data_IF_854386379324
#
_entry.id   IF_854386379324
#
_cell.length_a   1.000
_cell.length_b   1.000
_cell.length_c   1.000
_cell.angle_alpha   90.00
_cell.angle_beta   90.00
_cell.angle_gamma   90.00
#
_symmetry.space_group_name_H-M   'P 1'
#
loop_
_entity.id
_entity.type
_entity.pdbx_description
1 polymer ?
#
# COMPACT_ATOMS: atom_id res chain seq x y z
N UNK A 1 -13.31 13.51 0.23
CA UNK A 1 -12.71 14.70 0.16
C UNK A 1 -12.41 15.71 1.16
N UNK A 2 -13.63 15.66 1.75
CA UNK A 2 -13.57 16.84 2.80
C UNK A 2 -13.08 16.52 4.31
N UNK A 3 -12.94 15.11 4.35
CA UNK A 3 -11.51 14.15 5.34
C UNK A 3 -10.64 14.72 5.31
N UNK A 4 -9.40 15.29 3.78
CA UNK A 4 -8.09 15.67 4.06
C UNK A 4 -8.07 16.93 3.94
N UNK A 5 -9.28 17.71 3.73
CA UNK A 5 -9.30 19.21 4.32
C UNK A 5 -9.50 19.26 5.96
N UNK A 6 -9.95 18.45 6.41
CA UNK A 6 -9.95 18.19 7.98
C UNK A 6 -8.59 18.08 8.62
N UNK A 7 -8.17 17.24 7.96
CA UNK A 7 -6.37 16.50 7.97
C UNK A 7 -5.48 17.59 7.92
N UNK A 8 -5.63 18.48 6.75
CA UNK A 8 -4.34 20.15 6.36
C UNK A 8 -5.22 21.17 7.64
N UNK A 9 -6.26 20.86 8.02
CA UNK A 9 -6.63 21.98 8.47
C UNK A 9 -6.03 21.85 9.86
N UNK A 10 -6.30 20.05 10.57
CA UNK A 10 -5.78 20.28 12.12
C UNK A 10 -4.19 20.23 11.90
N UNK A 11 -3.27 20.08 11.08
CA UNK A 11 -2.33 20.05 10.64
C UNK A 11 -1.48 21.37 11.11
N UNK A 12 -2.41 22.22 10.51
CA UNK A 12 -2.08 23.66 10.38
C UNK A 12 -2.22 24.60 11.68
N UNK A 13 -3.63 24.18 12.61
CA UNK A 13 -3.70 24.06 13.96
C UNK A 13 -2.85 24.12 15.11
N UNK A 14 -2.53 22.60 15.03
CA UNK A 14 -1.56 21.87 15.80
C UNK A 14 0.04 22.46 15.58
N UNK A 15 0.25 22.99 14.05
CA UNK A 15 1.77 23.99 13.65
C UNK A 15 1.30 25.92 14.74
N UNK A 16 0.57 25.92 14.57
CA UNK A 16 -0.12 27.05 15.14
C UNK A 16 0.33 27.10 16.67
N UNK A 17 -0.06 26.09 16.95
CA UNK A 17 -0.15 26.03 18.48
C UNK A 17 1.09 25.47 18.99
N UNK A 18 2.47 24.60 18.10
CA UNK A 18 3.34 24.78 18.65
C UNK A 18 4.58 25.99 18.38
N UNK A 19 3.77 26.84 18.13
CA UNK A 19 4.67 28.70 18.26
C UNK A 19 4.09 29.30 19.47
N UNK A 20 3.45 28.48 20.09
CA UNK A 20 3.32 29.04 21.53
C UNK A 20 4.35 29.15 22.38
N UNK A 21 4.67 29.78 23.64
CA UNK A 21 5.86 29.78 24.41
C UNK A 21 5.33 28.39 25.28
N UNK A 22 6.60 27.56 25.10
CA UNK A 22 6.09 26.09 26.29
C UNK A 22 6.64 26.63 27.36
N UNK A 23 6.81 27.98 28.29
CA UNK A 23 6.74 28.26 29.33
C UNK A 23 6.06 28.20 30.55
N UNK A 24 4.99 27.37 30.18
CA UNK A 24 3.97 27.44 31.17
C UNK A 24 3.55 26.11 30.93
N UNK A 25 2.28 25.14 31.56
CA UNK A 25 1.93 23.90 31.75
C UNK A 25 1.08 24.05 30.76
N UNK A 26 0.53 25.52 30.11
CA UNK A 26 -0.67 24.88 29.27
C UNK A 26 0.44 25.41 28.11
N UNK A 27 0.79 26.38 27.77
CA UNK A 27 1.68 25.66 26.52
C UNK A 27 2.46 24.73 26.42
N UNK A 28 2.11 24.20 26.69
CA UNK A 28 3.03 22.53 26.62
C UNK A 28 1.99 21.48 26.60
N UNK A 29 0.73 21.84 27.39
CA UNK A 29 -0.23 20.49 26.81
C UNK A 29 -1.05 20.97 25.22
N UNK A 30 -1.53 22.25 25.41
CA UNK A 30 -2.13 21.86 23.96
C UNK A 30 -1.82 21.80 22.96
N UNK A 31 -0.17 22.00 22.46
CA UNK A 31 0.52 21.22 21.72
C UNK A 31 0.34 19.95 21.41
N UNK A 32 0.63 19.72 22.75
CA UNK A 32 0.61 17.76 23.03
C UNK A 32 -0.32 16.83 22.95
N UNK A 33 -1.32 18.09 23.55
CA UNK A 33 -3.02 17.28 22.82
C UNK A 33 -3.84 17.87 21.45
N UNK A 34 -3.04 18.52 20.76
CA UNK A 34 -3.03 18.82 19.16
C UNK A 34 -2.50 18.15 18.35
N UNK A 35 -1.01 17.70 19.18
CA UNK A 35 -0.68 16.49 18.13
C UNK A 35 -1.20 14.95 18.42
N UNK A 36 -1.81 14.31 19.22
CA UNK A 36 -2.86 13.55 19.78
C UNK A 36 -3.91 13.52 18.85
N UNK A 37 -4.86 14.36 18.98
CA UNK A 37 -6.02 14.65 18.04
C UNK A 37 -5.28 14.72 16.23
N UNK A 38 -4.78 15.37 15.96
CA UNK A 38 -3.97 15.48 14.45
C UNK A 38 -3.52 14.10 13.75
N UNK A 39 -2.93 12.67 15.10
CA UNK A 39 -2.18 11.35 14.83
C UNK A 39 -4.15 10.59 14.43
N UNK A 40 -4.64 11.08 15.58
CA UNK A 40 -6.42 10.14 15.13
C UNK A 40 -6.96 10.61 14.26
N UNK A 41 -6.86 11.71 13.55
CA UNK A 41 -7.65 12.00 12.10
C UNK A 41 -6.95 11.66 11.31
N UNK A 42 -5.54 11.72 10.97
CA UNK A 42 -4.93 11.03 10.27
C UNK A 42 -4.80 9.22 9.84
N UNK A 43 -5.21 8.76 11.29
CA UNK A 43 -5.26 7.21 10.88
C UNK A 43 -6.98 7.34 10.70
N UNK A 44 -7.85 8.21 11.04
CA UNK A 44 -9.17 8.03 10.65
C UNK A 44 -9.12 8.20 9.09
N UNK A 45 -8.48 9.25 8.35
CA UNK A 45 -8.88 9.56 6.94
C UNK A 45 -7.97 7.98 6.27
N UNK A 46 -6.87 7.43 7.08
CA UNK A 46 -6.67 6.38 6.10
C UNK A 46 -7.84 5.09 6.85
N UNK A 47 -8.21 4.93 7.50
CA UNK A 47 -9.09 3.63 7.49
C UNK A 47 -10.46 4.42 6.82
N UNK A 48 -10.79 5.39 7.42
CA UNK A 48 -12.27 5.73 6.09
C UNK A 48 -11.88 5.51 4.66
N UNK A 49 -10.81 5.99 3.81
CA UNK A 49 -10.44 5.89 2.44
C UNK A 49 -10.48 4.29 2.43
N UNK A 50 -9.73 3.44 3.13
CA UNK A 50 -9.99 1.97 3.37
C UNK A 50 -11.36 1.33 3.31
N UNK A 51 -12.14 1.56 3.94
CA UNK A 51 -13.58 1.65 3.96
C UNK A 51 -14.74 1.91 2.64
N UNK A 52 -14.18 3.04 2.13
CA UNK A 52 -14.64 3.36 1.49
C UNK A 52 -14.30 2.38 0.35
N UNK A 53 -12.99 2.07 -0.18
CA UNK A 53 -12.59 1.11 -1.05
C UNK A 53 -13.27 -0.17 -1.27
N UNK A 54 -13.33 -0.40 0.41
CA UNK A 54 -13.67 -1.82 0.38
C UNK A 54 -15.05 -1.81 0.15
N UNK A 55 -16.22 -0.59 0.60
CA UNK A 55 -17.37 -0.73 0.53
C UNK A 55 -17.66 -0.69 -0.90
N UNK A 56 -16.93 0.20 -1.61
CA UNK A 56 -17.27 0.49 -2.85
C UNK A 56 -17.17 -1.46 -4.30
N UNK A 57 -16.17 -1.58 -3.91
CA UNK A 57 -15.97 -2.90 -4.22
C UNK A 57 -16.98 -3.66 -3.96
N UNK A 58 -17.55 -4.07 -2.61
CA UNK A 58 -18.38 -5.01 -2.45
C UNK A 58 -19.74 -4.55 -2.60
N UNK A 59 -20.16 -3.81 -3.28
CA UNK A 59 -21.53 -3.01 -3.33
C UNK A 59 -21.67 -3.11 -4.51
N UNK A 60 -20.44 -2.59 -5.45
CA UNK A 60 -20.54 -2.48 -7.12
C UNK A 60 -20.50 -4.33 -7.76
N UNK A 61 -20.09 -5.11 -7.11
CA UNK A 61 -19.59 -6.23 -7.51
C UNK A 61 -19.55 -7.63 -7.01
N UNK A 62 -20.07 -7.50 -5.41
CA UNK A 62 -20.37 -8.86 -4.77
C UNK A 62 -21.65 -8.10 -4.03
N UNK A 63 -22.19 -7.59 -3.87
CA UNK A 63 -23.67 -6.62 -3.83
C UNK A 63 -24.95 -7.17 -4.99
N UNK A 64 -25.97 -6.51 -4.75
CA UNK A 64 -27.54 -6.75 -5.77
C UNK A 64 -27.16 -5.78 -7.01
N UNK A 65 -26.68 -4.57 -7.10
CA UNK A 65 -25.66 -3.85 -8.03
C UNK A 65 -24.59 -4.77 -8.80
N UNK A 66 -24.04 -5.84 -8.59
CA UNK A 66 -23.21 -6.50 -9.40
C UNK A 66 -23.98 -7.78 -10.41
N UNK A 67 -25.49 -8.04 -10.16
CA UNK A 67 -26.06 -8.31 -11.42
C UNK A 67 -25.97 -7.04 -12.33
N UNK A 68 -26.77 -5.89 -12.40
CA UNK A 68 -26.84 -5.07 -13.12
C UNK A 68 -25.07 -4.58 -14.14
N UNK A 69 -24.17 -4.77 -12.69
CA UNK A 69 -22.50 -4.70 -13.71
C UNK A 69 -22.37 -5.43 -15.15
N UNK A 70 -22.32 -7.03 -14.47
CA UNK A 70 -21.91 -8.32 -15.34
C UNK A 70 -23.38 -8.35 -16.41
N UNK A 71 -24.56 -6.85 -16.75
CA UNK A 71 -25.34 -7.35 -17.95
C UNK A 71 -25.18 -6.32 -18.69
N UNK A 72 -23.80 -5.70 -18.66
CA UNK A 72 -23.35 -4.32 -19.05
C UNK A 72 -22.57 -5.48 -20.39
N UNK A 73 -22.06 -4.93 -21.80
CA UNK A 73 -21.18 -5.56 -22.28
C UNK A 73 -19.46 -5.43 -22.04
N UNK A 74 -19.06 -5.67 -21.07
CA UNK A 74 -17.88 -5.40 -20.66
C UNK A 74 -16.87 -6.83 -20.19
N UNK A 75 -16.21 -7.16 -20.26
CA UNK A 75 -15.66 -7.98 -19.53
C UNK A 75 -14.77 -8.19 -18.22
N UNK A 76 -15.28 -9.09 -17.42
CA UNK A 76 -14.67 -8.85 -15.80
C UNK A 76 -13.46 -8.82 -15.78
N UNK A 77 -12.93 -8.23 -16.80
CA UNK A 77 -11.31 -8.31 -16.47
C UNK A 77 -11.25 -6.38 -16.53
N UNK A 78 -11.78 -5.77 -17.13
CA UNK A 78 -12.17 -4.38 -17.74
C UNK A 78 -12.83 -3.90 -16.36
N UNK A 79 -13.68 -4.56 -15.44
CA UNK A 79 -14.13 -3.95 -14.60
C UNK A 79 -13.36 -4.24 -13.31
N UNK A 80 -12.18 -5.20 -13.11
CA UNK A 80 -11.49 -5.41 -12.23
C UNK A 80 -10.44 -4.30 -12.04
N UNK A 81 -10.14 -4.31 -13.20
CA UNK A 81 -8.98 -3.17 -13.58
C UNK A 81 -9.11 -1.79 -13.13
N UNK A 82 -10.44 -1.65 -13.91
CA UNK A 82 -10.89 -0.24 -13.40
C UNK A 82 -10.89 0.15 -12.18
N UNK A 83 -11.49 -0.79 -11.40
CA UNK A 83 -11.55 -0.68 -9.34
C UNK A 83 -10.63 -0.55 -8.99
N UNK A 84 -9.51 -1.30 -8.98
CA UNK A 84 -8.17 -1.04 -9.28
C UNK A 84 -7.61 -0.01 -9.18
N UNK A 85 -7.63 0.72 -11.01
CA UNK A 85 -7.31 1.82 -11.16
C UNK A 85 -7.92 3.00 -10.37
N UNK A 86 -8.99 2.95 -9.71
CA UNK A 86 -9.76 3.78 -8.82
C UNK A 86 -8.91 3.35 -7.49
N UNK A 87 -8.56 2.72 -6.91
CA UNK A 87 -8.07 2.21 -5.47
C UNK A 87 -6.68 3.19 -5.53
N UNK A 88 -5.98 2.64 -6.47
CA UNK A 88 -4.76 2.90 -6.65
C UNK A 88 -4.55 4.79 -6.59
N UNK A 89 -5.28 5.56 -7.47
CA UNK A 89 -5.44 6.84 -7.35
C UNK A 89 -6.26 7.39 -5.77
N UNK A 90 -7.36 6.74 -5.45
CA UNK A 90 -7.78 7.09 -3.80
C UNK A 90 -6.44 7.16 -2.74
N UNK A 91 -5.93 5.76 -2.94
CA UNK A 91 -4.58 5.55 -2.04
C UNK A 91 -3.63 6.35 -2.39
N UNK A 92 -3.35 7.12 -3.38
CA UNK A 92 -2.10 7.70 -4.01
C UNK A 92 -2.56 9.51 -3.57
N UNK A 93 -3.57 9.69 -3.88
CA UNK A 93 -4.46 10.83 -3.16
C UNK A 93 -4.33 11.01 -1.90
N UNK A 94 -4.75 10.08 -0.95
CA UNK A 94 -4.71 10.29 0.50
C UNK A 94 -3.23 9.95 1.08
N UNK A 95 -2.26 9.25 0.88
CA UNK A 95 -1.09 9.41 0.94
C UNK A 95 -0.21 10.57 0.68
N UNK A 96 -1.08 11.39 -0.83
CA UNK A 96 -0.12 12.75 -0.95
C UNK A 96 -0.94 13.70 0.32
N UNK A 97 -1.88 13.80 0.41
CA UNK A 97 -2.55 14.11 1.50
C UNK A 97 -2.09 14.26 3.26
N UNK A 98 -1.52 13.08 3.13
CA UNK A 98 -0.81 12.84 4.35
C UNK A 98 0.31 13.23 4.76
N UNK A 99 1.41 13.20 3.73
CA UNK A 99 2.30 14.02 3.38
C UNK A 99 2.75 15.43 3.48
N UNK A 100 1.56 15.83 2.81
CA UNK A 100 1.36 17.49 2.28
C UNK A 100 1.17 17.93 4.22
N UNK A 101 0.03 17.28 4.70
CA UNK A 101 -0.31 17.40 6.25
C UNK A 101 0.78 17.32 7.13
N UNK A 102 2.11 16.20 7.25
CA UNK A 102 3.49 16.12 8.10
C UNK A 102 4.13 17.50 7.03
N UNK A 103 4.03 17.63 6.42
CA UNK A 103 4.97 19.20 5.90
C UNK A 103 4.80 20.34 6.84
N UNK A 104 3.69 20.51 6.72
CA UNK A 104 3.43 21.58 7.43
C UNK A 104 3.22 21.38 9.16
N UNK A 105 3.11 20.15 9.46
CA UNK A 105 3.23 19.85 11.22
C UNK A 105 4.73 20.29 10.84
N UNK A 106 5.49 19.61 10.42
CA UNK A 106 6.62 19.74 10.52
C UNK A 106 7.54 21.05 10.23
N UNK A 107 7.23 22.09 10.19
CA UNK A 107 7.49 23.31 9.57
C UNK A 107 8.06 23.51 8.33
N UNK A 108 8.02 22.62 7.63
CA UNK A 108 8.87 22.00 6.69
C UNK A 108 8.72 23.36 5.55
N UNK A 109 9.18 24.17 4.44
CA UNK A 109 8.43 24.96 3.24
C UNK A 109 7.92 23.51 2.34
N UNK A 110 6.92 23.68 1.87
CA UNK A 110 6.75 22.71 0.61
C UNK A 110 7.59 22.63 -0.32
N UNK A 111 8.61 23.95 -0.85
CA UNK A 111 9.73 24.08 -1.88
C UNK A 111 10.82 23.24 -1.37
N UNK A 112 11.20 23.61 0.02
CA UNK A 112 12.56 23.01 0.58
C UNK A 112 12.35 21.08 0.51
N UNK A 113 10.94 20.88 0.93
CA UNK A 113 10.80 18.97 0.79
C UNK A 113 10.85 18.56 -0.70
N UNK A 114 9.91 19.28 -1.33
CA UNK A 114 10.31 19.28 -3.23
C UNK A 114 11.45 19.17 -3.53
N UNK A 115 12.07 20.32 -3.41
CA UNK A 115 13.88 20.56 -3.84
C UNK A 115 14.57 19.50 -3.04
N UNK A 116 14.22 18.95 -2.11
CA UNK A 116 15.01 17.73 -1.16
C UNK A 116 14.85 16.78 -1.26
N UNK A 117 13.49 16.32 -1.80
CA UNK A 117 13.29 14.95 -2.94
C UNK A 117 14.15 15.09 -3.72
N UNK A 118 13.51 15.85 -4.87
CA UNK A 118 14.01 16.15 -6.06
C UNK A 118 16.11 15.94 -5.79
N UNK A 119 16.03 16.01 -5.18
CA UNK A 119 18.16 16.45 -5.01
C UNK A 119 18.14 15.07 -4.36
N UNK A 120 17.41 14.47 -3.56
CA UNK A 120 17.66 13.37 -2.98
C UNK A 120 17.87 12.05 -3.97
N UNK A 121 16.50 12.48 -5.08
CA UNK A 121 16.44 11.39 -6.11
C UNK A 121 17.55 11.55 -6.81
N UNK A 122 18.18 12.56 -7.33
CA UNK A 122 19.32 13.23 -8.46
C UNK A 122 20.28 12.65 -7.94
N UNK A 123 21.01 12.52 -6.52
CA UNK A 123 22.13 12.39 -6.11
C UNK A 123 22.26 10.41 -5.75
N UNK A 124 21.05 9.74 -5.67
CA UNK A 124 20.99 8.56 -5.50
C UNK A 124 20.63 7.59 -6.91
N UNK A 125 21.17 8.27 -7.90
CA UNK A 125 20.92 7.67 -9.12
C UNK A 125 20.49 7.93 -10.24
N UNK A 126 19.81 9.27 -9.88
CA UNK A 126 19.48 9.91 -10.75
C UNK A 126 18.34 10.17 -11.11
N UNK A 127 17.16 10.26 -12.32
CA UNK A 127 15.97 9.99 -13.50
C UNK A 127 15.04 8.42 -12.67
N UNK A 128 16.37 7.44 -13.07
CA UNK A 128 15.91 5.75 -13.30
C UNK A 128 15.49 5.81 -11.99
N UNK A 129 16.43 6.00 -11.13
CA UNK A 129 15.66 5.66 -9.62
C UNK A 129 14.91 5.88 -8.80
N UNK A 130 14.14 7.46 -8.88
CA UNK A 130 13.20 7.85 -8.64
C UNK A 130 11.94 7.04 -9.90
N UNK A 131 12.02 6.90 -11.13
CA UNK A 131 11.01 6.29 -11.69
C UNK A 131 11.01 4.52 -11.52
N UNK A 132 12.35 3.67 -10.80
CA UNK A 132 12.23 2.09 -10.04
C UNK A 132 10.95 2.06 -8.78
N UNK A 133 12.01 3.58 -7.83
CA UNK A 133 10.83 4.22 -6.54
C UNK A 133 9.55 4.00 -6.87
N UNK A 134 8.73 5.01 -7.56
CA UNK A 134 8.02 5.12 -8.34
C UNK A 134 6.80 4.01 -8.94
N UNK A 135 7.45 3.17 -9.58
CA UNK A 135 7.20 1.95 -9.99
C UNK A 135 6.73 0.95 -8.76
N UNK A 136 7.63 0.70 -7.99
CA UNK A 136 7.52 -0.14 -6.69
C UNK A 136 6.52 0.45 -5.68
N UNK A 137 6.21 1.96 -5.70
CA UNK A 137 5.25 2.33 -4.64
C UNK A 137 3.45 2.06 -5.59
N UNK A 138 3.50 2.12 -7.17
CA UNK A 138 2.78 2.21 -7.49
C UNK A 138 1.93 0.31 -7.57
N UNK A 139 3.36 -0.45 -7.88
CA UNK A 139 2.70 -1.79 -7.91
C UNK A 139 2.53 -1.82 -6.21
N UNK A 140 3.06 -1.33 -5.48
CA UNK A 140 2.52 -1.95 -4.04
C UNK A 140 1.23 -1.89 -3.39
N UNK A 141 0.88 -0.11 -4.18
CA UNK A 141 -0.17 0.00 -3.54
C UNK A 141 -1.50 -0.76 -4.64
N UNK A 142 -1.20 -1.32 -5.47
CA UNK A 142 -2.28 -2.14 -6.72
C UNK A 142 -2.20 -3.67 -5.78
N UNK A 143 -1.30 -3.70 -5.33
CA UNK A 143 -0.95 -5.32 -4.49
C UNK A 143 -1.82 -5.27 -3.54
N UNK A 144 -2.07 -4.12 -2.92
CA UNK A 144 -2.51 -3.89 -1.25
C UNK A 144 -4.29 -4.35 -1.76
N UNK A 145 -4.47 -3.51 -3.13
CA UNK A 145 -5.61 -3.40 -3.12
C UNK A 145 -6.59 -4.60 -3.92
N UNK A 146 -5.32 -5.44 -4.54
CA UNK A 146 -5.90 -6.75 -5.35
C UNK A 146 -5.65 -7.94 -4.26
N UNK A 147 -4.74 -7.80 -3.20
CA UNK A 147 -5.19 -8.88 -2.04
C UNK A 147 -6.52 -8.43 -1.00
N UNK A 148 -6.68 -7.07 -0.82
CA UNK A 148 -8.04 -7.00 -0.14
C UNK A 148 -8.91 -7.52 -0.86
N UNK A 149 -9.26 -7.71 -2.37
CA UNK A 149 -10.22 -7.80 -3.45
C UNK A 149 -10.22 -9.47 -3.35
N UNK A 150 -9.23 -10.05 -3.74
CA UNK A 150 -9.24 -11.18 -3.26
C UNK A 150 -9.36 -11.66 -2.26
N UNK A 151 -9.43 -11.05 -0.78
CA UNK A 151 -9.80 -12.09 0.23
C UNK A 151 -11.44 -12.04 0.29
N UNK A 152 -11.90 -10.72 -0.52
CA UNK A 152 -13.74 -10.13 -0.42
C UNK A 152 -13.95 -11.55 -1.56
N UNK A 153 -13.47 -11.84 -2.31
CA UNK A 153 -14.18 -12.64 -3.26
C UNK A 153 -13.78 -14.09 -2.50
N UNK A 154 -12.83 -14.75 -2.10
CA UNK A 154 -12.89 -15.55 -1.53
C UNK A 154 -14.14 -15.62 -0.33
N UNK A 155 -13.86 -14.88 0.35
CA UNK A 155 -14.95 -14.59 1.56
C UNK A 155 -16.75 -14.67 0.99
N UNK A 156 -17.34 -14.35 0.21
CA UNK A 156 -18.20 -14.08 -0.71
C UNK A 156 -18.18 -15.74 -1.49
N UNK A 157 -17.22 -16.63 -1.43
CA UNK A 157 -17.81 -17.69 -1.36
C UNK A 157 -18.36 -18.90 -0.02
N UNK A 158 -18.03 -17.78 1.08
CA UNK A 158 -18.99 -18.74 1.99
C UNK A 158 -20.44 -18.56 2.47
N UNK A 159 -21.30 -19.20 2.30
CA UNK A 159 -22.93 -18.54 1.80
C UNK A 159 -23.31 -17.74 2.82
N UNK A 160 -23.14 -17.79 4.28
CA UNK A 160 -23.38 -17.20 5.27
C UNK A 160 -22.41 -16.56 5.89
N UNK A 161 -22.74 -15.10 5.94
CA UNK A 161 -21.30 -14.36 7.18
C UNK A 161 -20.36 -13.95 6.01
N UNK A 162 -21.05 -13.12 4.71
CA UNK A 162 -19.83 -12.75 3.39
C UNK A 162 -18.32 -12.02 3.93
N UNK A 163 -18.85 -11.14 4.73
CA UNK A 163 -18.16 -9.96 4.53
C UNK A 163 -17.14 -10.36 5.80
N UNK A 164 -17.68 -11.48 7.14
CA UNK A 164 -16.70 -11.73 8.21
C UNK A 164 -15.70 -12.75 7.73
N UNK A 165 -16.07 -13.53 6.64
CA UNK A 165 -15.64 -14.74 5.79
C UNK A 165 -14.16 -13.95 5.37
N UNK A 166 -14.68 -13.06 4.61
CA UNK A 166 -13.18 -11.97 4.06
C UNK A 166 -12.08 -11.22 4.83
N UNK A 167 -13.14 -10.99 5.62
CA UNK A 167 -12.01 -10.95 7.11
C UNK A 167 -11.28 -11.90 7.74
N UNK A 168 -11.18 -12.90 7.74
CA UNK A 168 -10.89 -14.42 8.26
C UNK A 168 -9.68 -14.84 7.17
N UNK A 169 -10.00 -14.87 5.49
CA UNK A 169 -9.79 -14.73 4.74
C UNK A 169 -8.36 -14.30 4.57
N UNK A 170 -8.56 -12.54 4.91
CA UNK A 170 -7.56 -11.48 4.80
C UNK A 170 -6.56 -12.13 5.90
N UNK A 171 -7.29 -12.31 7.49
CA UNK A 171 -5.98 -13.03 8.24
C UNK A 171 -5.18 -14.24 7.97
N UNK A 172 -6.52 -14.93 7.63
CA UNK A 172 -5.67 -16.06 6.92
C UNK A 172 -4.29 -16.26 6.16
N UNK A 173 -4.46 -15.46 4.98
CA UNK A 173 -3.87 -15.55 4.11
C UNK A 173 -2.67 -14.16 4.47
N UNK A 174 -2.71 -13.16 4.93
CA UNK A 174 -1.69 -12.38 5.57
C UNK A 174 -0.62 -12.82 5.96
N UNK A 175 -1.63 -13.78 6.99
CA UNK A 175 -0.55 -14.84 8.70
C UNK A 175 0.52 -15.68 7.58
N UNK A 176 -0.33 -16.46 6.72
CA UNK A 176 0.38 -17.41 5.69
C UNK A 176 1.35 -16.99 4.89
N UNK A 177 0.97 -15.70 4.38
CA UNK A 177 2.55 -15.11 3.72
C UNK A 177 3.43 -14.52 4.73
N UNK A 178 3.08 -14.08 5.94
CA UNK A 178 4.25 -13.61 7.08
C UNK A 178 5.35 -15.06 6.91
N UNK A 179 4.43 -16.25 7.47
CA UNK A 179 5.02 -17.14 7.83
C UNK A 179 6.09 -17.84 7.29
N UNK A 180 5.29 -18.11 5.21
CA UNK A 180 6.21 -18.32 4.24
C UNK A 180 7.29 -17.14 4.31
N UNK A 181 7.25 -15.77 4.57
CA UNK A 181 8.51 -14.81 4.10
C UNK A 181 9.52 -15.54 5.26
N UNK A 182 9.05 -15.41 6.44
CA UNK A 182 9.99 -15.77 7.65
C UNK A 182 10.25 -17.81 7.30
N UNK A 183 9.67 -18.24 6.91
CA UNK A 183 10.56 -19.35 6.20
C UNK A 183 11.51 -19.42 5.61
N UNK A 184 10.99 -18.74 4.43
CA UNK A 184 12.37 -18.61 3.62
C UNK A 184 13.42 -17.86 3.91
N UNK A 185 13.11 -16.63 4.96
CA UNK A 185 14.22 -16.22 5.60
C UNK A 185 14.95 -16.81 6.50
N UNK A 186 14.50 -17.54 7.31
CA UNK A 186 15.18 -18.67 8.14
C UNK A 186 15.49 -19.91 7.09
N UNK A 187 14.71 -20.62 6.69
CA UNK A 187 15.14 -21.49 6.30
C UNK A 187 16.40 -21.75 5.01
N UNK A 188 16.21 -20.58 4.35
CA UNK A 188 17.46 -20.73 3.04
C UNK A 188 18.76 -20.93 3.40
N UNK A 189 19.06 -20.85 4.61
CA UNK A 189 20.35 -21.55 5.19
C UNK A 189 20.28 -23.00 5.57
N UNK A 190 19.18 -23.86 5.78
CA UNK A 190 19.13 -24.58 6.66
C UNK A 190 18.44 -25.81 5.67
N UNK A 191 17.10 -25.34 4.63
CA UNK A 191 16.36 -26.35 3.34
C UNK A 191 17.13 -26.12 2.40
N UNK A 192 18.31 -25.64 2.10
CA UNK A 192 18.68 -25.38 0.87
C UNK A 192 19.99 -26.49 0.51
N UNK A 193 20.22 -27.43 -0.11
CA UNK A 193 21.57 -28.25 -0.56
C UNK A 193 22.94 -27.35 -0.16
N UNK A 194 23.90 -27.44 0.52
CA UNK A 194 25.00 -27.02 0.92
C UNK A 194 25.68 -26.35 -0.56
N UNK A 195 25.91 -27.27 -1.78
CA UNK A 195 26.30 -27.16 -2.64
C UNK A 195 25.49 -25.54 -3.84
N UNK A 196 24.15 -25.90 -3.16
CA UNK A 196 23.34 -25.04 -3.79
C UNK A 196 23.72 -23.52 -3.06
N UNK A 197 23.32 -23.35 -1.96
CA UNK A 197 23.69 -21.92 -0.74
C UNK A 197 25.28 -22.10 -1.18
N UNK A 198 26.28 -22.42 -1.02
CA UNK A 198 27.83 -22.35 -1.59
C UNK A 198 27.56 -21.52 -2.70
N UNK A 199 27.09 -21.84 -3.71
CA UNK A 199 26.90 -21.26 -5.44
C UNK A 199 26.12 -19.96 -5.21
N UNK A 200 24.90 -19.39 -4.66
CA UNK A 200 24.61 -18.37 -4.36
C UNK A 200 25.34 -17.61 -3.43
N UNK A 201 26.01 -17.97 -2.36
CA UNK A 201 26.66 -17.44 -1.56
C UNK A 201 27.78 -16.57 -3.26
N UNK A 202 28.74 -17.57 -3.39
CA UNK A 202 29.52 -16.99 -4.24
C UNK A 202 29.40 -16.12 -5.51
N UNK A 203 28.09 -16.21 -6.16
CA UNK A 203 27.87 -15.57 -7.01
C UNK A 203 27.46 -14.17 -6.60
N UNK A 204 27.06 -14.47 -5.44
CA UNK A 204 26.13 -12.89 -4.48
C UNK A 204 27.74 -12.16 -4.14
N UNK A 205 29.21 -13.09 -3.92
CA UNK A 205 30.30 -12.09 -2.97
C UNK A 205 30.19 -11.82 -4.49
N UNK A 206 31.07 -12.36 -5.36
CA UNK A 206 31.57 -12.18 -7.03
C UNK A 206 30.77 -10.97 -7.34
N UNK A 207 29.58 -10.75 -7.28
CA UNK A 207 28.43 -9.80 -7.69
C UNK A 207 28.72 -8.27 -7.11
N UNK A 208 28.47 -8.65 -5.82
CA UNK A 208 28.86 -7.37 -5.18
C UNK A 208 30.18 -6.68 -4.80
N UNK A 209 31.25 -7.39 -5.40
CA UNK A 209 32.52 -6.90 -5.18
C UNK A 209 32.66 -6.40 -6.93
N UNK A 210 31.92 -7.03 -7.79
CA UNK A 210 31.97 -6.18 -9.16
C UNK A 210 31.05 -4.75 -9.14
N UNK A 211 30.23 -4.68 -8.14
CA UNK A 211 28.76 -3.75 -8.49
C UNK A 211 28.69 -2.60 -7.47
N UNK A 212 28.70 -1.39 -7.90
CA UNK A 212 28.64 0.16 -7.16
C UNK A 212 27.90 0.04 -5.76
N UNK A 213 27.80 0.20 -4.57
CA UNK A 213 26.67 0.22 -4.34
C UNK A 213 24.67 1.00 -4.48
N UNK A 214 25.15 1.24 -5.93
CA UNK A 214 24.43 2.11 -6.65
C UNK A 214 23.23 0.94 -7.10
N UNK A 215 24.44 0.51 -8.26
CA UNK A 215 23.72 -0.34 -9.17
C UNK A 215 23.13 -1.39 -8.32
N UNK A 216 23.97 -1.89 -7.07
CA UNK A 216 23.13 -3.03 -6.12
C UNK A 216 21.79 -2.57 -5.85
N UNK A 217 21.43 -1.12 -5.48
CA UNK A 217 20.13 -0.96 -5.00
C UNK A 217 18.95 -0.67 -6.03
N UNK A 218 19.43 -0.14 -7.30
CA UNK A 218 19.42 -0.66 -8.74
C UNK A 218 18.79 -1.72 -8.42
N UNK A 219 19.46 -2.90 -8.55
CA UNK A 219 19.41 -4.12 -9.02
C UNK A 219 17.96 -4.68 -7.63
N UNK A 220 18.09 -4.36 -6.75
CA UNK A 220 17.05 -4.48 -5.55
C UNK A 220 16.06 -4.05 -5.72
N UNK A 221 15.80 -2.77 -6.50
CA UNK A 221 14.69 -2.23 -6.59
C UNK A 221 14.07 -2.72 -7.81
N UNK A 222 14.61 -3.68 -8.76
CA UNK A 222 13.98 -4.24 -9.84
C UNK A 222 13.29 -5.28 -9.28
N UNK A 223 14.26 -5.88 -8.54
CA UNK A 223 13.87 -7.65 -8.11
C UNK A 223 12.69 -7.37 -7.23
N UNK A 224 12.57 -6.25 -6.30
CA UNK A 224 10.97 -6.10 -5.84
C UNK A 224 10.01 -5.46 -6.61
N UNK A 225 10.22 -5.19 -7.64
CA UNK A 225 9.15 -4.53 -8.68
C UNK A 225 8.76 -6.11 -9.38
N UNK A 226 9.65 -6.86 -9.84
CA UNK A 226 9.25 -7.96 -10.44
C UNK A 226 8.52 -9.22 -9.88
N UNK A 227 9.25 -8.90 -8.04
CA UNK A 227 8.12 -9.69 -6.86
C UNK A 227 6.94 -9.31 -6.85
N UNK A 228 6.49 -7.68 -6.89
CA UNK A 228 5.32 -7.03 -6.37
C UNK A 228 4.70 -7.63 -7.91
N UNK A 229 4.91 -7.06 -8.91
CA UNK A 229 4.32 -7.53 -10.38
C UNK A 229 3.75 -8.95 -10.38
N UNK A 230 4.45 -10.08 -10.14
CA UNK A 230 4.21 -11.77 -10.06
C UNK A 230 2.87 -11.55 -9.27
N UNK A 231 3.58 -11.35 -7.38
CA UNK A 231 2.31 -11.02 -6.76
C UNK A 231 0.68 -10.64 -7.37
N UNK A 232 1.09 -9.53 -7.77
CA UNK A 232 -0.29 -8.28 -8.09
C UNK A 232 -1.08 -9.42 -9.54
N UNK A 233 -0.20 -10.22 -10.26
CA UNK A 233 -0.95 -10.74 -11.25
C UNK A 233 -1.46 -11.75 -10.92
N UNK A 234 -1.56 -12.68 -9.36
CA UNK A 234 -1.36 -14.26 -9.09
C UNK A 234 -2.57 -13.24 -8.18
N UNK A 235 -2.79 -12.62 -7.29
CA UNK A 235 -4.00 -11.98 -7.20
C UNK A 235 -5.19 -11.19 -7.79
N UNK A 236 -4.72 -10.65 -9.16
CA UNK A 236 -5.39 -10.52 -10.23
C UNK A 236 -6.11 -11.69 -10.54
N UNK A 237 -5.28 -12.61 -10.96
CA UNK A 237 -6.06 -13.95 -12.03
C UNK A 237 -6.90 -14.57 -10.86
N UNK A 238 -6.85 -15.15 -9.74
CA UNK A 238 -7.38 -15.63 -8.74
C UNK A 238 -8.59 -14.84 -8.42
N UNK A 239 -8.48 -12.94 -8.22
CA UNK A 239 -10.01 -13.07 -8.13
C UNK A 239 -10.60 -12.60 -9.64
N UNK A 240 -10.16 -12.11 -10.72
CA UNK A 240 -10.84 -13.15 -11.94
C UNK A 240 -11.81 -14.53 -11.90
N UNK A 241 -10.79 -15.31 -11.89
CA UNK A 241 -11.07 -17.00 -11.60
C UNK A 241 -12.59 -17.03 -10.83
N UNK A 242 -12.31 -15.87 -9.81
CA UNK A 242 -13.73 -16.59 -8.86
C UNK A 242 -14.69 -15.90 -9.64
N UNK A 243 -14.72 -14.52 -9.70
CA UNK A 243 -15.88 -13.77 -10.34
C UNK A 243 -16.21 -14.08 -11.38
N UNK A 244 -15.51 -14.80 -12.46
CA UNK A 244 -15.86 -15.72 -13.51
C UNK A 244 -16.54 -17.39 -13.58
N UNK A 245 -16.36 -17.95 -12.34
CA UNK A 245 -16.89 -19.25 -12.43
C UNK A 245 -16.97 -19.78 -11.19
N UNK A 246 -17.30 -18.77 -10.19
CA UNK A 246 -17.70 -19.14 -9.08
C UNK A 246 -19.02 -18.11 -8.37
N UNK A 247 -19.00 -16.86 -8.84
CA UNK A 247 -20.24 -16.22 -8.30
C UNK A 247 -21.38 -16.55 -8.69
N UNK A 248 -22.12 -17.28 -7.88
CA UNK A 248 -23.29 -17.22 -8.05
C UNK A 248 -24.48 -15.91 -7.65
N UNK A 249 -24.97 -15.57 -8.13
CA UNK A 249 -25.71 -13.44 -7.99
C UNK A 249 -26.73 -14.09 -7.62
N UNK A 250 -27.35 -15.45 -7.28
CA UNK A 250 -28.70 -15.57 -6.29
C UNK A 250 -28.99 -14.86 -5.27
#
# INVERSE_FOLDING_TARGET
LPLYGVLILMSFVTHLLYSIPQNSTFGFMLPAISSMLYMGVMMAAFVVTAVILIQRFYKNLLGSEGYLMFTLPVTVTQHLLSKTIIAVVMIALSGIAAFLSIGIFADMSFGTLFVDMIKGVARSGGLLFGLELFALAVLGIAGMALFVYMCMALGHLAGKHRLLMSVVWYVVLSTALQVLLLLVMMGGGNVMPEALADAIVRWLDSTMQTITPMDAAHLMLRCCCVFALIGDAVYFLVTRWILTHRLNLE
#
